data_IF_571300498108
#
_entry.id   IF_571300498108
#
_cell.length_a   1.000
_cell.length_b   1.000
_cell.length_c   1.000
_cell.angle_alpha   90.00
_cell.angle_beta   90.00
_cell.angle_gamma   90.00
#
_symmetry.space_group_name_H-M   'P 1'
#
loop_
_entity.id
_entity.type
_entity.pdbx_description
1 polymer ?
#
# COMPACT_ATOMS: atom_id res chain seq x y z
N UNK A 1 43.37 25.81 55.16
CA UNK A 1 43.19 25.80 54.29
C UNK A 1 42.29 24.58 53.04
N UNK A 2 40.78 24.89 53.69
CA UNK A 2 39.85 24.05 52.97
C UNK A 2 39.83 24.29 51.15
N UNK A 3 39.98 22.58 51.00
CA UNK A 3 40.11 22.35 49.56
C UNK A 3 38.41 22.12 49.53
N UNK A 4 37.59 22.48 48.49
CA UNK A 4 36.51 22.43 47.79
C UNK A 4 36.48 21.93 46.77
N UNK A 5 36.17 20.52 46.93
CA UNK A 5 35.73 19.57 45.80
C UNK A 5 34.57 19.95 45.22
N UNK A 6 34.35 20.54 44.28
CA UNK A 6 33.24 20.63 43.33
C UNK A 6 32.83 19.13 42.72
N UNK A 7 31.82 18.85 43.22
CA UNK A 7 31.55 16.99 42.24
C UNK A 7 30.89 17.73 40.98
N UNK A 8 30.78 17.10 39.90
CA UNK A 8 29.98 17.11 38.66
C UNK A 8 28.66 17.28 38.97
N UNK A 9 27.89 18.39 38.90
CA UNK A 9 26.23 18.04 38.82
C UNK A 9 25.88 17.35 37.58
N UNK A 10 25.62 16.20 37.67
CA UNK A 10 24.93 15.56 36.46
C UNK A 10 23.79 16.31 35.66
N UNK A 11 23.42 16.87 34.87
CA UNK A 11 22.42 17.10 33.87
C UNK A 11 21.49 16.19 33.50
N UNK A 12 20.66 15.85 34.85
CA UNK A 12 20.07 14.63 33.87
C UNK A 12 18.61 15.62 32.97
N UNK A 13 18.98 15.24 31.77
CA UNK A 13 18.12 15.52 30.34
C UNK A 13 16.64 14.90 31.12
N UNK A 14 15.83 15.83 30.92
CA UNK A 14 14.54 15.87 31.04
C UNK A 14 13.86 14.86 30.31
N UNK A 15 12.57 13.34 30.16
CA UNK A 15 13.00 12.70 30.04
C UNK A 15 11.98 13.26 28.65
N UNK A 16 12.53 12.77 27.17
CA UNK A 16 11.38 12.98 26.20
C UNK A 16 10.08 13.18 25.95
N UNK A 17 9.46 14.19 26.47
CA UNK A 17 7.99 13.99 26.01
C UNK A 17 7.66 13.20 24.95
N UNK A 18 6.77 12.36 24.83
CA UNK A 18 6.10 11.86 23.38
C UNK A 18 4.77 12.49 23.69
N UNK A 19 4.78 13.26 22.28
CA UNK A 19 3.47 13.58 22.02
C UNK A 19 2.70 12.53 21.73
N UNK A 20 1.03 12.38 22.48
CA UNK A 20 0.55 11.34 22.22
C UNK A 20 -0.47 12.09 21.02
N UNK A 21 -0.07 13.16 20.11
CA UNK A 21 -1.19 13.54 19.10
C UNK A 21 -0.38 13.39 17.65
N UNK A 22 1.58 13.32 17.97
CA UNK A 22 2.07 12.76 16.64
C UNK A 22 1.86 12.00 15.97
N UNK A 23 1.10 11.90 14.21
CA UNK A 23 0.68 11.15 13.62
C UNK A 23 1.62 10.25 13.56
N UNK A 24 0.87 8.93 13.52
CA UNK A 24 2.20 8.00 13.50
C UNK A 24 2.30 7.32 11.75
N UNK A 25 2.19 8.44 11.37
CA UNK A 25 2.41 8.45 9.19
C UNK A 25 3.51 8.09 9.16
N UNK A 26 3.75 6.45 8.78
CA UNK A 26 5.48 5.94 8.20
C UNK A 26 6.14 6.95 7.34
N UNK A 27 7.00 7.49 8.16
CA UNK A 27 8.34 8.32 7.00
C UNK A 27 8.59 7.46 5.75
N UNK A 28 8.22 6.13 5.74
CA UNK A 28 8.80 5.53 4.52
C UNK A 28 7.81 4.24 4.70
N UNK A 29 7.32 3.88 3.23
CA UNK A 29 6.45 2.75 2.90
C UNK A 29 7.39 1.45 3.25
N UNK A 30 6.75 0.18 3.00
CA UNK A 30 7.76 -0.95 3.29
C UNK A 30 8.40 -0.93 2.10
N UNK A 31 9.56 -2.01 2.10
CA UNK A 31 10.11 -2.75 0.65
C UNK A 31 8.35 -3.83 0.44
N UNK A 32 8.03 -3.35 -1.31
CA UNK A 32 7.36 -4.91 -1.89
C UNK A 32 8.24 -6.06 -1.65
N UNK A 33 8.94 -6.72 -0.90
CA UNK A 33 9.76 -8.05 -1.22
C UNK A 33 9.02 -9.10 -1.19
N UNK A 34 7.52 -9.21 -1.66
CA UNK A 34 7.04 -10.70 -1.58
C UNK A 34 6.75 -10.23 -3.22
N UNK A 35 7.07 -9.00 -4.32
CA UNK A 35 6.60 -9.30 -5.41
C UNK A 35 5.18 -9.07 -5.86
N UNK A 36 4.55 -8.51 -4.29
CA UNK A 36 3.00 -8.23 -4.59
C UNK A 36 2.50 -7.55 -5.93
N UNK A 37 1.48 -7.23 -6.33
CA UNK A 37 0.61 -6.48 -6.95
C UNK A 37 0.81 -5.31 -6.96
N UNK A 38 1.47 -4.28 -7.84
CA UNK A 38 1.41 -2.44 -7.49
C UNK A 38 0.62 -2.09 -7.83
N UNK A 39 -0.75 -1.97 -7.19
CA UNK A 39 -1.97 -0.92 -7.80
C UNK A 39 -1.90 -0.06 -9.06
N UNK A 40 -1.31 0.69 -8.59
CA UNK A 40 -1.16 1.90 -9.64
C UNK A 40 -0.12 1.65 -10.61
N UNK A 41 0.40 0.74 -10.55
CA UNK A 41 1.76 0.31 -11.52
C UNK A 41 0.93 -0.91 -12.61
N UNK A 42 -0.30 -1.28 -12.49
CA UNK A 42 -0.94 -2.37 -13.08
C UNK A 42 -2.10 -2.41 -13.21
N UNK A 43 -2.85 -3.05 -14.18
CA UNK A 43 -3.89 -2.65 -15.17
C UNK A 43 -4.64 -4.18 -15.71
N UNK A 44 -5.84 -3.38 -14.99
CA UNK A 44 -6.96 -4.92 -15.64
C UNK A 44 -7.23 -5.02 -16.46
N UNK A 45 -6.86 -6.91 -17.04
CA UNK A 45 -7.04 -7.37 -18.34
C UNK A 45 -8.42 -8.11 -18.48
N UNK A 46 -8.92 -8.08 -17.96
CA UNK A 46 -10.50 -8.89 -17.96
C UNK A 46 -10.89 -9.21 -15.98
N UNK A 47 -12.09 -9.31 -16.28
CA UNK A 47 -12.51 -9.66 -14.45
C UNK A 47 -13.81 -10.70 -14.76
N UNK A 48 -14.05 -11.75 -13.99
CA UNK A 48 -15.48 -12.42 -13.99
C UNK A 48 -16.28 -11.95 -12.26
N UNK A 49 -17.00 -13.04 -12.06
CA UNK A 49 -17.73 -12.06 -10.43
C UNK A 49 -16.58 -12.58 -9.79
N UNK A 50 -15.90 -13.74 -9.30
CA UNK A 50 -14.78 -14.28 -8.24
C UNK A 50 -13.46 -13.47 -8.93
N UNK A 51 -13.38 -12.96 -9.88
CA UNK A 51 -11.85 -13.61 -10.23
C UNK A 51 -11.52 -12.04 -11.21
N UNK A 52 -10.40 -11.20 -10.56
CA UNK A 52 -10.12 -10.57 -11.70
C UNK A 52 -8.29 -10.84 -12.11
N UNK A 53 -8.35 -10.12 -13.62
CA UNK A 53 -7.18 -10.90 -13.89
C UNK A 53 -6.48 -9.58 -14.40
N UNK A 54 -5.44 -9.39 -13.72
CA UNK A 54 -4.04 -8.47 -13.66
C UNK A 54 -2.90 -8.67 -14.53
N UNK A 55 -2.38 -7.39 -14.84
CA UNK A 55 -1.12 -7.34 -15.69
C UNK A 55 -0.68 -6.54 -14.56
N UNK A 56 0.35 -6.87 -13.96
CA UNK A 56 1.12 -6.62 -12.76
C UNK A 56 2.67 -5.57 -13.32
N UNK A 57 2.90 -4.92 -12.70
CA UNK A 57 4.22 -4.06 -13.14
C UNK A 57 5.46 -4.51 -13.21
N UNK A 58 5.52 -6.18 -13.36
CA UNK A 58 6.56 -6.84 -14.21
C UNK A 58 5.61 -7.43 -15.31
N UNK A 59 4.46 -6.99 -15.72
CA UNK A 59 4.04 -7.13 -17.31
C UNK A 59 3.49 -8.61 -17.19
N UNK A 60 3.11 -9.58 -15.92
CA UNK A 60 2.67 -10.57 -15.61
C UNK A 60 1.46 -10.96 -16.08
N UNK A 61 0.67 -11.66 -16.08
CA UNK A 61 -0.84 -11.93 -16.00
C UNK A 61 -0.72 -12.61 -14.11
N UNK A 62 -1.46 -11.84 -13.34
CA UNK A 62 -1.76 -12.62 -12.08
C UNK A 62 -3.16 -12.20 -11.91
N UNK A 63 -3.91 -13.78 -11.07
CA UNK A 63 -5.09 -13.89 -10.64
C UNK A 63 -5.19 -13.50 -9.48
N UNK A 64 -6.77 -12.44 -8.64
CA UNK A 64 -6.71 -11.93 -7.59
C UNK A 64 -8.42 -12.57 -7.38
N UNK A 65 -8.60 -13.09 -6.24
CA UNK A 65 -9.88 -13.34 -5.96
C UNK A 65 -9.92 -12.07 -4.51
N UNK A 66 -11.47 -11.75 -3.98
CA UNK A 66 -11.25 -10.73 -3.02
C UNK A 66 -11.03 -11.17 -1.95
N UNK A 67 -10.36 -10.67 -1.03
CA UNK A 67 -9.39 -10.64 -0.08
C UNK A 67 -7.58 -11.39 0.16
N UNK A 68 -7.73 -11.43 -1.60
CA UNK A 68 -6.17 -11.47 -1.94
C UNK A 68 -5.30 -9.70 -1.91
N UNK A 69 -3.53 -10.69 -1.54
CA UNK A 69 -3.16 -9.62 -0.99
C UNK A 69 -2.51 -8.60 -2.22
N UNK A 70 -2.44 -7.45 -1.96
CA UNK A 70 -1.68 -6.41 -2.54
C UNK A 70 -0.98 -6.00 -1.93
N UNK A 71 0.37 -5.15 -2.77
CA UNK A 71 0.97 -4.03 -1.97
C UNK A 71 0.56 -3.25 -1.63
N UNK A 72 0.61 -2.79 -0.13
CA UNK A 72 0.05 -2.07 1.37
C UNK A 72 -1.65 -2.35 1.54
N UNK A 73 -1.91 -3.55 0.57
CA UNK A 73 -3.13 -3.78 0.74
C UNK A 73 -3.82 -5.15 0.34
N UNK A 74 -5.26 -4.78 0.36
CA UNK A 74 -6.06 -6.35 -0.36
C UNK A 74 -7.14 -6.03 -1.35
N UNK A 75 -7.27 -6.73 -2.33
CA UNK A 75 -8.63 -6.86 -2.99
C UNK A 75 -9.72 -6.78 -2.53
N UNK A 76 -10.77 -5.45 -2.36
CA UNK A 76 -11.87 -5.56 -1.53
C UNK A 76 -13.53 -6.12 -2.28
N UNK A 77 -13.24 -6.23 -3.53
CA UNK A 77 -14.34 -6.23 -4.59
C UNK A 77 -14.35 -6.33 -6.14
N UNK A 78 -14.97 -6.88 -6.59
CA UNK A 78 -15.28 -7.36 -7.63
C UNK A 78 -16.52 -6.69 -8.56
N UNK A 79 -16.39 -5.36 -9.58
CA UNK A 79 -17.97 -5.30 -9.55
C UNK A 79 -18.16 -5.21 -11.32
N UNK A 80 -18.96 -6.11 -11.64
CA UNK A 80 -19.09 -6.68 -13.20
C UNK A 80 -19.63 -5.82 -13.73
N UNK A 81 -20.98 -5.23 -12.99
CA UNK A 81 -21.80 -4.51 -13.75
C UNK A 81 -21.09 -3.02 -14.45
N UNK A 82 -20.01 -2.86 -13.61
CA UNK A 82 -19.33 -1.31 -13.48
C UNK A 82 -17.69 -1.76 -14.29
N UNK A 83 -17.13 -3.00 -15.00
CA UNK A 83 -16.45 -3.46 -15.03
C UNK A 83 -15.03 -3.03 -14.40
N UNK A 84 -15.04 -3.65 -13.39
CA UNK A 84 -13.90 -2.81 -12.50
C UNK A 84 -14.17 -3.57 -10.75
N UNK A 85 -12.67 -3.29 -10.63
CA UNK A 85 -12.13 -3.80 -9.13
C UNK A 85 -11.88 -2.27 -7.77
N UNK A 86 -11.71 -2.83 -7.16
CA UNK A 86 -11.25 -2.15 -5.67
C UNK A 86 -10.54 -2.78 -4.37
N UNK A 87 -9.68 -1.84 -4.66
CA UNK A 87 -8.58 -2.60 -3.40
C UNK A 87 -8.73 -1.57 -2.34
N UNK A 88 -8.66 -2.18 -1.12
CA UNK A 88 -8.04 -1.03 -0.04
C UNK A 88 -6.63 -1.16 0.66
N UNK A 89 -6.22 0.48 0.29
CA UNK A 89 -4.90 0.24 0.58
C UNK A 89 -4.57 0.67 1.95
N UNK A 90 -3.44 0.76 2.53
CA UNK A 90 -2.90 1.30 3.78
C UNK A 90 -1.59 1.87 3.64
N UNK A 91 -1.60 3.50 3.13
CA UNK A 91 -0.48 4.49 2.75
C UNK A 91 0.36 4.56 3.88
N UNK A 92 0.73 3.56 4.69
CA UNK A 92 1.44 4.23 6.10
C UNK A 92 0.74 4.63 7.10
N UNK A 93 -0.98 4.27 7.51
CA UNK A 93 -1.29 4.78 8.52
C UNK A 93 -2.61 5.88 7.58
N UNK A 94 -2.65 5.90 6.48
CA UNK A 94 -4.04 6.63 5.20
C UNK A 94 -4.65 5.52 4.42
N UNK A 95 -5.70 5.41 5.20
CA UNK A 95 -6.22 4.16 4.48
C UNK A 95 -7.69 4.94 3.39
N UNK A 96 -6.52 4.09 1.81
CA UNK A 96 -7.66 4.84 0.74
C UNK A 96 -8.16 3.40 -0.07
N UNK A 97 -9.09 3.91 -1.08
CA UNK A 97 -9.84 3.30 -2.05
C UNK A 97 -9.39 3.45 -3.41
N UNK A 98 -8.47 2.08 -3.81
CA UNK A 98 -8.35 2.50 -5.23
C UNK A 98 -9.35 1.75 -6.02
N UNK A 99 -9.92 1.97 -7.37
CA UNK A 99 -10.64 1.59 -8.44
C UNK A 99 -10.03 1.50 -9.43
N UNK A 100 -9.48 0.08 -10.08
CA UNK A 100 -9.50 -0.18 -11.42
C UNK A 100 -10.17 -0.72 -12.16
N UNK A 101 -10.19 0.14 -13.83
CA UNK A 101 -11.28 -0.07 -14.18
C UNK A 101 -10.38 -1.18 -15.28
N UNK A 102 -11.62 -1.98 -16.16
CA UNK A 102 -11.20 -2.57 -17.47
C UNK A 102 -11.19 -1.50 -18.74
N UNK A 103 -9.53 -1.50 -19.23
CA UNK A 103 -9.53 -0.54 -20.55
C UNK A 103 -9.97 -1.54 -21.76
N UNK A 104 -10.91 -0.81 -22.10
CA UNK A 104 -11.46 -1.11 -23.60
C UNK A 104 -10.84 -0.92 -24.99
N UNK A 105 -9.61 -0.38 -24.68
CA UNK A 105 -9.15 0.03 -25.79
C UNK A 105 -8.15 -0.96 -26.47
N UNK A 106 -7.80 -1.18 -27.49
CA UNK A 106 -7.07 -2.71 -28.46
C UNK A 106 -7.65 -3.82 -28.66
N UNK A 107 -9.23 -4.09 -28.54
CA UNK A 107 -9.90 -5.26 -29.04
C UNK A 107 -9.81 -5.35 -30.45
N UNK A 108 -9.65 -4.70 -31.27
CA UNK A 108 -9.51 -4.65 -32.88
C UNK A 108 -8.81 -5.04 -33.42
N UNK A 109 -7.70 -5.81 -33.11
CA UNK A 109 -6.71 -6.39 -33.32
C UNK A 109 -6.71 -7.87 -34.13
N UNK A 110 -8.13 -8.70 -34.31
CA UNK A 110 -8.19 -9.71 -34.49
C UNK A 110 -9.14 -9.91 -35.85
N UNK A 111 -8.65 -9.17 -36.72
CA UNK A 111 -8.88 -9.49 -38.09
C UNK A 111 -8.19 -11.12 -38.66
N UNK A 112 -9.49 -11.51 -39.27
CA UNK A 112 -9.68 -13.03 -39.56
C UNK A 112 -8.86 -13.32 -40.20
#
# INVERSE_FOLDING_TARGET
SLDQSFSPRVVQTPPKQIDPFYPLILDKLPKNTRGLVVVDESRLQALTRNTAFIIDQHKRLVTLHVGDEVFLGYLTKIDVQKNECVFTLNLGGIIEKYTMKLNFENREGGKR
#
